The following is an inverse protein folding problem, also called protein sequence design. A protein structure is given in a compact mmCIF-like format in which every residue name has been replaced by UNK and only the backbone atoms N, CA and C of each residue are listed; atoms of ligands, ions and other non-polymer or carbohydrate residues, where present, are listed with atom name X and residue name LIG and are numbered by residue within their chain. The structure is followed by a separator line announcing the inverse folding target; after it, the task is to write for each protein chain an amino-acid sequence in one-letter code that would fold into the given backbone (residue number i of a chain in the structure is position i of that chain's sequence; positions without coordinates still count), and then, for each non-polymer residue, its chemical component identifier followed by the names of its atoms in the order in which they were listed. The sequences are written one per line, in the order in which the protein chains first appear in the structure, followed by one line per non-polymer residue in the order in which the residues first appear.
data_IF_247089845667
#
_entry.id   IF_247089845667
#
_cell.length_a   1.000
_cell.length_b   1.000
_cell.length_c   1.000
_cell.angle_alpha   90.00
_cell.angle_beta   90.00
_cell.angle_gamma   90.00
#
_symmetry.space_group_name_H-M   'P 1'
#
loop_
_entity.id
_entity.type
_entity.pdbx_description
1 polymer ?
#
# COMPACT_ATOMS: atom_id res chain seq x y z
N UNK A 1 -4.78 -15.64 10.75
CA UNK A 1 -3.25 -16.08 10.75
C UNK A 1 -2.59 -16.52 11.95
N UNK A 2 -1.98 -17.17 12.58
CA UNK A 2 -1.41 -18.04 13.73
C UNK A 2 0.11 -17.07 14.43
N UNK A 3 0.47 -16.12 14.28
CA UNK A 3 1.47 -15.44 15.15
C UNK A 3 1.15 -14.03 14.68
N UNK A 4 1.52 -12.76 14.83
CA UNK A 4 2.01 -11.37 14.32
C UNK A 4 3.41 -11.76 13.43
N UNK A 5 4.31 -12.62 13.43
CA UNK A 5 5.36 -12.33 12.84
C UNK A 5 5.80 -13.84 11.61
N UNK A 6 4.19 -14.29 11.38
CA UNK A 6 4.10 -15.44 10.03
C UNK A 6 4.65 -15.32 8.93
N UNK A 7 3.54 -13.51 9.05
CA UNK A 7 4.26 -13.15 7.65
C UNK A 7 5.20 -12.04 7.29
N UNK A 8 6.14 -11.74 8.54
CA UNK A 8 7.10 -10.88 8.33
C UNK A 8 7.95 -11.38 7.01
N UNK A 9 8.06 -10.28 6.14
CA UNK A 9 9.22 -10.71 5.37
C UNK A 9 11.01 -10.29 5.49
N UNK A 10 11.78 -10.57 4.46
CA UNK A 10 13.10 -10.69 4.87
C UNK A 10 13.38 -8.92 5.68
N UNK A 11 14.67 -8.68 5.70
CA UNK A 11 14.95 -7.42 6.14
C UNK A 11 14.62 -6.32 5.11
N UNK A 12 14.48 -4.65 5.54
CA UNK A 12 14.71 -4.00 4.31
C UNK A 12 16.49 -4.21 3.33
N UNK A 13 16.37 -3.22 2.05
CA UNK A 13 17.67 -2.89 1.37
C UNK A 13 18.66 -2.73 2.74
N UNK A 14 20.05 -3.56 2.25
CA UNK A 14 21.37 -2.89 2.28
C UNK A 14 21.33 -1.41 2.38
N UNK A 15 21.58 -0.26 3.31
CA UNK A 15 22.19 0.81 2.94
C UNK A 15 22.99 1.02 1.47
N UNK A 16 23.92 0.18 1.65
CA UNK A 16 25.11 -0.14 0.16
C UNK A 16 24.90 -0.30 -0.79
N UNK A 17 23.52 -0.89 -0.78
CA UNK A 17 23.17 -1.70 -1.92
C UNK A 17 22.57 -0.78 -3.27
N UNK A 18 23.10 -1.34 -4.71
CA UNK A 18 22.09 -0.46 -5.81
C UNK A 18 20.32 -0.08 -5.30
N UNK A 19 19.72 -1.12 -4.61
CA UNK A 19 18.44 -1.32 -4.67
C UNK A 19 18.31 0.01 -3.57
N UNK A 20 19.13 0.07 -2.36
CA UNK A 20 18.85 1.49 -1.52
C UNK A 20 18.79 2.66 -2.42
N UNK A 21 19.87 2.95 -3.38
CA UNK A 21 20.46 4.04 -3.57
C UNK A 21 19.49 4.19 -4.78
N UNK A 22 18.72 3.26 -5.62
CA UNK A 22 17.56 3.20 -6.66
C UNK A 22 16.79 4.10 -6.04
N UNK A 23 16.40 3.44 -4.96
CA UNK A 23 14.93 3.90 -4.12
C UNK A 23 14.59 5.35 -3.40
N UNK A 24 16.03 5.04 -2.51
CA UNK A 24 16.75 6.98 -1.63
C UNK A 24 16.07 7.76 -3.04
N UNK A 25 16.68 7.24 -3.90
CA UNK A 25 16.64 8.65 -5.23
C UNK A 25 15.38 8.94 -6.17
N UNK A 26 14.63 7.78 -6.57
CA UNK A 26 13.13 7.76 -6.82
C UNK A 26 12.32 8.19 -5.76
N UNK A 27 12.55 8.31 -4.36
CA UNK A 27 11.47 9.16 -3.45
C UNK A 27 12.51 10.73 -3.12
N UNK A 28 13.49 10.85 -2.91
CA UNK A 28 13.70 12.30 -3.55
C UNK A 28 13.32 12.93 -4.49
N UNK A 29 13.39 12.26 -5.57
CA UNK A 29 12.71 13.11 -6.63
C UNK A 29 11.70 13.56 -6.96
N UNK A 30 10.76 12.16 -6.62
CA UNK A 30 9.35 12.38 -6.68
C UNK A 30 8.97 12.59 -5.55
N UNK A 31 9.07 12.36 -4.42
CA UNK A 31 8.31 12.34 -2.90
C UNK A 31 8.03 13.35 -2.33
N UNK A 32 9.06 14.69 -2.37
CA UNK A 32 9.13 16.29 -1.77
C UNK A 32 8.09 16.71 -2.47
N UNK A 33 7.98 17.99 -1.37
CA UNK A 33 7.39 19.04 -1.22
C UNK A 33 7.11 19.79 -2.74
N UNK A 34 8.23 19.99 -2.80
CA UNK A 34 8.34 21.24 -4.21
C UNK A 34 8.91 20.22 -5.37
N UNK A 35 9.13 19.05 -5.24
CA UNK A 35 9.72 18.35 -6.55
C UNK A 35 8.92 18.65 -7.93
N UNK A 36 10.04 18.73 -8.97
CA UNK A 36 9.63 19.23 -10.38
C UNK A 36 9.75 18.17 -11.19
N UNK A 37 9.60 17.11 -10.51
CA UNK A 37 9.53 15.55 -11.53
C UNK A 37 8.07 15.28 -11.49
N UNK A 38 7.80 14.95 -10.15
CA UNK A 38 5.97 14.79 -9.74
C UNK A 38 5.16 15.53 -9.93
N UNK A 39 4.51 15.00 -11.45
CA UNK A 39 3.01 15.13 -12.63
C UNK A 39 2.15 15.88 -11.30
N UNK A 40 1.29 16.27 -12.02
CA UNK A 40 0.02 17.07 -11.22
C UNK A 40 -0.92 15.35 -10.76
N UNK A 41 -1.22 14.76 -11.84
CA UNK A 41 -1.67 13.53 -11.72
C UNK A 41 -1.16 12.84 -10.56
N UNK A 42 0.03 12.44 -10.43
CA UNK A 42 0.77 11.60 -9.13
C UNK A 42 0.58 12.50 -7.98
N UNK A 43 0.46 13.91 -8.00
CA UNK A 43 0.22 14.52 -6.71
C UNK A 43 -1.54 14.60 -6.61
N UNK A 44 -2.16 14.23 -7.43
CA UNK A 44 -3.25 14.00 -6.95
C UNK A 44 -3.62 12.33 -6.65
N UNK A 45 -2.97 11.74 -7.54
CA UNK A 45 -2.89 10.41 -6.68
C UNK A 45 -2.22 10.17 -5.32
N UNK A 46 -0.70 10.78 -4.89
CA UNK A 46 -0.65 10.95 -3.60
C UNK A 46 -1.41 11.53 -2.66
N UNK A 47 -2.17 12.44 -2.78
CA UNK A 47 -3.34 13.63 -2.03
C UNK A 47 -4.25 12.01 -1.68
N UNK A 48 -5.21 11.76 -2.95
CA UNK A 48 -6.09 10.57 -2.92
C UNK A 48 -5.78 9.33 -1.45
N UNK A 49 -4.58 8.96 -1.84
CA UNK A 49 -4.39 7.87 -0.86
C UNK A 49 -3.92 8.11 0.61
N UNK A 50 -4.07 9.46 0.68
CA UNK A 50 -3.77 9.70 2.26
C UNK A 50 -4.92 9.59 2.69
N UNK A 51 -6.14 8.96 2.37
CA UNK A 51 -7.19 8.40 3.24
C UNK A 51 -6.74 7.01 3.96
N UNK A 52 -7.62 6.55 5.16
CA UNK A 52 -6.96 5.64 5.54
C UNK A 52 -8.08 4.32 5.39
N UNK A 53 -7.71 3.18 6.15
CA UNK A 53 -8.89 2.56 6.27
C UNK A 53 -9.74 2.83 7.53
N UNK A 54 -10.85 1.84 7.16
CA UNK A 54 -11.69 1.70 6.34
C UNK A 54 -12.27 2.07 4.96
N UNK A 55 -12.43 3.82 5.18
CA UNK A 55 -13.04 4.63 4.42
C UNK A 55 -12.90 4.23 2.96
N UNK A 56 -11.27 4.44 2.88
CA UNK A 56 -10.80 4.37 1.02
C UNK A 56 -10.75 2.80 0.20
N UNK A 57 -11.06 1.98 1.17
CA UNK A 57 -10.99 0.46 0.29
C UNK A 57 -12.70 0.30 0.37
N UNK A 58 -13.38 0.54 0.92
CA UNK A 58 -14.71 -0.22 1.15
C UNK A 58 -15.27 0.38 0.27
N UNK A 59 -15.14 1.91 -0.48
CA UNK A 59 -15.54 1.83 -2.10
C UNK A 59 -15.71 0.71 -2.30
N UNK A 60 -14.07 0.26 -2.89
CA UNK A 60 -13.52 -0.60 -3.80
C UNK A 60 -14.46 -1.90 -3.88
N UNK A 61 -14.63 -2.27 -2.73
CA UNK A 61 -15.28 -3.31 -1.94
C UNK A 61 -16.62 -3.68 -2.21
N UNK A 62 -17.17 -2.22 -2.25
CA UNK A 62 -18.98 -2.24 -2.45
C UNK A 62 -19.16 -1.92 -4.48
N UNK A 63 -17.50 -1.87 -4.68
CA UNK A 63 -18.08 -1.59 -6.89
C UNK A 63 -18.47 -3.26 -6.96
N UNK A 64 -17.29 -3.97 -6.05
CA UNK A 64 -18.06 -5.77 -6.24
C UNK A 64 -19.00 -6.08 -5.79
N UNK A 65 -19.12 -5.90 -4.56
CA UNK A 65 -20.32 -6.03 -3.79
C UNK A 65 -22.05 -5.52 -4.73
N UNK A 66 -21.82 -5.00 -5.10
CA UNK A 66 -22.78 -4.17 -6.28
C UNK A 66 -23.27 -4.34 -7.50
N UNK A 67 -22.13 -5.30 -8.07
CA UNK A 67 -22.23 -5.94 -9.10
C UNK A 67 -23.49 -6.57 -9.47
N UNK A 68 -24.32 -6.96 -10.58
CA UNK A 68 -25.72 -7.64 -10.74
C UNK A 68 -25.10 -9.20 -10.74
N UNK A 69 -26.20 -9.51 -9.83
CA UNK A 69 -26.59 -11.18 -9.68
C UNK A 69 -25.81 -11.30 -8.19
N UNK A 70 -25.46 -10.55 -7.38
CA UNK A 70 -24.92 -11.19 -6.10
C UNK A 70 -25.84 -10.60 -4.75
N UNK A 71 -25.44 -11.82 -4.09
CA UNK A 71 -26.85 -11.92 -2.81
C UNK A 71 -26.00 -11.52 -1.50
N UNK A 72 -26.94 -11.34 -0.78
CA UNK A 72 -26.46 -10.86 0.76
C UNK A 72 -25.94 -11.55 1.30
N UNK A 73 -25.90 -13.03 1.25
CA UNK A 73 -24.61 -14.20 2.15
C UNK A 73 -23.08 -13.73 1.57
N UNK A 74 -23.55 -14.07 -0.22
CA UNK A 74 -21.94 -13.67 -0.62
C UNK A 74 -21.88 -12.16 -0.52
N UNK A 75 -22.10 -11.32 -0.39
CA UNK A 75 -21.35 -9.64 0.08
C UNK A 75 -21.34 -10.49 1.45
N UNK A 76 -21.90 -10.25 2.53
CA UNK A 76 -21.56 -10.66 3.96
C UNK A 76 -19.94 -11.49 3.94
N UNK A 77 -19.92 -12.90 3.41
CA UNK A 77 -18.94 -13.30 3.08
C UNK A 77 -17.56 -12.59 2.40
N UNK A 78 -17.98 -11.60 1.36
CA UNK A 78 -16.74 -10.95 0.76
C UNK A 78 -16.48 -9.51 2.37
N UNK A 79 -16.92 -9.29 2.53
CA UNK A 79 -16.95 -8.49 3.96
C UNK A 79 -16.28 -8.56 4.78
N UNK A 80 -16.84 -10.16 5.60
CA UNK A 80 -15.87 -10.64 6.24
C UNK A 80 -14.28 -11.21 6.06
N UNK A 81 -14.12 -11.78 4.92
CA UNK A 81 -13.01 -12.23 4.29
C UNK A 81 -12.14 -10.75 4.15
N UNK A 82 -12.62 -9.66 3.53
CA UNK A 82 -11.98 -8.35 3.44
C UNK A 82 -11.35 -7.67 4.87
N UNK A 83 -12.22 -7.18 5.84
CA UNK A 83 -12.20 -7.01 6.87
C UNK A 83 -10.98 -7.61 8.26
N UNK A 84 -11.30 -9.16 8.06
CA UNK A 84 -10.53 -9.74 8.91
C UNK A 84 -9.09 -9.91 8.41
N UNK A 85 -9.14 -9.82 6.85
CA UNK A 85 -7.52 -10.41 6.24
C UNK A 85 -6.82 -8.59 6.35
N UNK A 86 -7.64 -7.76 6.60
CA UNK A 86 -6.80 -6.64 6.52
C UNK A 86 -6.33 -5.99 7.88
N UNK A 87 -7.31 -6.58 9.18
CA UNK A 87 -6.85 -6.68 10.54
C UNK A 87 -5.51 -7.65 10.50
N UNK A 88 -5.75 -8.66 9.91
CA UNK A 88 -4.23 -9.55 10.13
C UNK A 88 -3.29 -8.91 9.39
N UNK A 89 -3.52 -8.27 8.33
CA UNK A 89 -2.29 -7.39 7.61
C UNK A 89 -1.58 -6.08 8.44
N UNK A 90 -2.61 -5.50 9.06
CA UNK A 90 -2.01 -4.62 10.06
C UNK A 90 -1.22 -5.20 11.30
N UNK A 91 -1.84 -6.19 11.55
CA UNK A 91 -1.33 -6.79 12.59
C UNK A 91 0.60 -7.27 12.38
N UNK A 92 0.52 -7.87 11.04
CA UNK A 92 1.78 -8.50 10.23
C UNK A 92 2.63 -6.89 10.16
N UNK A 93 1.91 -6.24 9.83
CA UNK A 93 2.70 -4.72 9.31
C UNK A 93 3.34 -4.09 10.45
N UNK A 94 2.56 -3.92 11.31
CA UNK A 94 3.43 -3.43 12.26
C UNK A 94 4.30 -4.32 13.19
N UNK A 95 4.17 -5.89 12.98
CA UNK A 95 5.06 -6.56 13.60
C UNK A 95 6.51 -6.40 13.20
N UNK A 96 6.83 -6.35 11.37
CA UNK A 96 7.41 -6.08 10.72
C UNK A 96 8.17 -4.49 10.90
N UNK A 97 7.13 -3.34 11.07
CA UNK A 97 7.63 -2.02 11.09
C UNK A 97 8.72 -2.03 12.37
N UNK A 98 8.34 -2.76 13.98
CA UNK A 98 8.99 -2.58 15.21
C UNK A 98 9.72 -3.41 15.01
N UNK A 99 9.96 -4.55 14.49
CA UNK A 99 11.17 -5.67 14.12
C UNK A 99 12.21 -4.86 13.74
N UNK A 100 11.65 -4.01 12.22
CA UNK A 100 12.87 -3.53 11.56
C UNK A 100 13.09 -2.32 11.97
N UNK A 101 13.07 -1.59 12.44
CA UNK A 101 13.01 -0.44 12.85
C UNK A 101 13.32 0.68 11.51
N UNK A 102 13.06 0.40 10.70
CA UNK A 102 13.92 1.14 9.47
C UNK A 102 13.40 2.86 9.04
N UNK A 103 13.97 3.48 8.86
CA UNK A 103 13.92 4.94 8.88
C UNK A 103 13.08 5.85 7.55
N UNK A 104 12.51 6.61 7.90
CA UNK A 104 11.87 6.80 6.95
C UNK A 104 12.46 8.08 6.25
N UNK A 105 11.88 8.32 4.28
CA UNK A 105 12.72 9.32 3.78
C UNK A 105 12.79 10.26 4.23
N UNK A 106 11.97 11.37 5.04
CA UNK A 106 12.54 12.46 5.40
C UNK A 106 13.94 12.20 6.55
N UNK A 107 13.98 11.32 6.99
CA UNK A 107 15.18 11.27 7.99
C UNK A 107 16.23 10.66 7.01
N UNK A 108 16.15 9.57 6.12
CA UNK A 108 17.19 9.40 5.47
C UNK A 108 17.48 10.48 4.31
N UNK A 109 16.75 11.06 3.25
CA UNK A 109 17.39 11.72 2.59
C UNK A 109 18.28 12.95 3.30
N UNK A 110 17.68 13.44 4.70
CA UNK A 110 18.22 14.65 5.44
C UNK A 110 19.73 14.23 5.89
N UNK A 111 20.20 12.81 5.52
CA UNK A 111 21.37 11.97 6.74
C UNK A 111 21.95 11.18 5.51
N UNK A 112 21.71 11.12 4.49
CA UNK A 112 22.30 10.64 3.31
C UNK A 112 23.44 9.89 3.44
N UNK A 113 24.28 11.31 4.13
CA UNK A 113 26.15 11.47 4.18
C UNK A 113 26.39 10.04 5.41
N UNK A 114 25.23 9.50 6.12
CA UNK A 114 25.72 8.50 7.53
C UNK A 114 25.10 7.24 6.69
N UNK A 115 24.54 6.93 5.35
CA UNK A 115 23.96 5.73 5.46
C UNK A 115 25.17 4.88 4.46
N UNK A 116 26.54 5.37 4.39
CA UNK A 116 27.36 4.43 3.55
C UNK A 116 27.36 4.35 1.90
N UNK A 117 26.75 4.96 1.35
CA UNK A 117 26.51 4.87 0.34
C UNK A 117 26.80 6.92 -0.61
N UNK A 118 27.52 6.22 -1.53
CA UNK A 118 27.71 6.97 -2.14
C UNK A 118 26.92 8.08 -3.07
N UNK A 119 26.12 6.87 -3.80
CA UNK A 119 25.14 7.40 -4.59
C UNK A 119 23.95 7.74 -3.86
N UNK A 120 23.71 8.36 -2.65
CA UNK A 120 22.46 8.73 -1.88
C UNK A 120 22.88 9.97 -1.64
N UNK A 121 22.99 11.07 -2.29
CA UNK A 121 23.62 12.24 -1.88
C UNK A 121 22.59 13.30 -0.39
N UNK A 122 22.83 13.47 0.25
CA UNK A 122 22.13 14.09 1.09
C UNK A 122 21.24 15.37 0.80
N UNK A 123 20.52 15.40 1.33
CA UNK A 123 19.71 16.88 1.06
C UNK A 123 18.86 17.26 2.44
N UNK A 124 19.64 18.23 3.00
CA UNK A 124 19.10 18.91 4.50
C UNK A 124 17.95 19.51 4.28
N UNK A 125 17.34 20.40 3.24
CA UNK A 125 16.19 20.71 3.47
C UNK A 125 15.22 19.88 2.77
N UNK A 126 15.09 19.12 2.63
CA UNK A 126 14.13 17.86 1.65
C UNK A 126 13.00 17.75 2.64
N UNK A 127 11.56 17.79 1.98
CA UNK A 127 10.21 17.32 2.96
C UNK A 127 9.50 16.67 2.10
N UNK A 128 9.16 15.46 2.78
CA UNK A 128 7.87 15.12 2.05
C UNK A 128 6.55 15.65 1.65
N UNK A 129 5.97 15.40 0.36
CA UNK A 129 4.83 15.76 -0.11
C UNK A 129 3.74 15.95 1.39
N UNK A 130 3.38 15.07 1.79
CA UNK A 130 2.59 14.78 2.92
C UNK A 130 3.07 14.70 4.42
N UNK A 131 2.78 14.42 5.39
CA UNK A 131 3.50 14.65 6.72
C UNK A 131 3.76 13.12 7.10
N UNK A 132 5.04 13.08 7.60
CA UNK A 132 5.55 11.42 8.20
C UNK A 132 4.61 11.01 9.18
N UNK A 133 4.05 9.62 8.83
CA UNK A 133 3.36 9.09 9.59
C UNK A 133 4.34 8.53 10.74
N UNK A 134 3.72 8.45 12.04
CA UNK A 134 4.54 8.60 13.35
C UNK A 134 4.91 6.70 13.66
N UNK A 135 5.66 6.21 13.11
CA UNK A 135 6.06 4.71 13.02
C UNK A 135 6.93 4.47 12.14
N UNK A 136 7.84 3.22 12.15
CA UNK A 136 8.45 2.70 11.26
C UNK A 136 8.30 2.95 9.67
N UNK A 137 9.13 2.73 8.26
CA UNK A 137 8.92 2.83 7.20
C UNK A 137 8.34 1.48 6.72
N UNK A 138 8.84 0.44 7.08
CA UNK A 138 9.42 -1.00 6.47
C UNK A 138 8.82 -1.81 6.92
N UNK A 139 7.56 -2.40 6.47
CA UNK A 139 6.62 -2.40 5.07
C UNK A 139 5.80 -1.23 4.82
N UNK A 140 5.43 -0.66 4.05
CA UNK A 140 4.50 0.17 4.07
C UNK A 140 3.14 -0.67 4.10
N UNK A 141 2.50 0.36 4.90
CA UNK A 141 1.06 -0.35 5.41
C UNK A 141 -0.46 -0.29 4.37
N UNK A 142 -0.38 0.73 3.88
CA UNK A 142 -1.27 0.93 2.71
C UNK A 142 -0.82 -0.18 1.56
N UNK A 143 -0.17 -0.58 1.13
CA UNK A 143 0.56 -1.39 0.11
C UNK A 143 0.16 -2.72 0.81
N UNK A 144 0.46 -3.25 1.80
CA UNK A 144 -0.16 -4.58 2.30
C UNK A 144 -1.46 -4.77 2.44
N UNK A 145 -2.63 -3.54 2.32
CA UNK A 145 -3.81 -3.54 2.64
C UNK A 145 -4.50 -3.51 1.29
N UNK A 146 -3.66 -3.13 0.32
CA UNK A 146 -4.38 -2.81 -1.17
C UNK A 146 -4.01 -4.27 -1.65
N UNK A 147 -2.84 -4.72 -1.26
CA UNK A 147 -2.20 -6.70 -1.75
C UNK A 147 -3.47 -7.26 -1.32
N UNK A 148 -3.97 -7.27 -0.33
CA UNK A 148 -5.28 -8.01 0.72
C UNK A 148 -6.49 -7.82 -0.17
N UNK A 149 -7.09 -6.48 -0.26
CA UNK A 149 -8.49 -6.25 -1.04
C UNK A 149 -8.15 -6.50 -2.35
N UNK A 150 -7.15 -6.52 -3.00
CA UNK A 150 -7.22 -6.61 -4.11
C UNK A 150 -6.92 -8.33 -5.02
N UNK A 151 -6.58 -9.04 -3.84
CA UNK A 151 -5.93 -10.29 -4.35
C UNK A 151 -7.08 -11.39 -3.85
N UNK A 152 -8.33 -10.84 -2.80
CA UNK A 152 -9.54 -11.08 -2.29
C UNK A 152 -10.18 -10.73 -3.38
N UNK A 153 -10.55 -9.50 -3.80
CA UNK A 153 -11.31 -9.47 -4.84
C UNK A 153 -11.66 -10.02 -5.95
N UNK A 154 -9.65 -10.28 -6.41
CA UNK A 154 -9.18 -11.03 -7.82
C UNK A 154 -10.35 -12.72 -7.59
N UNK A 155 -10.05 -13.32 -6.28
CA UNK A 155 -10.49 -14.64 -5.84
C UNK A 155 -11.96 -14.47 -6.16
N UNK A 156 -12.45 -13.44 -5.49
CA UNK A 156 -14.30 -13.53 -5.66
C UNK A 156 -14.56 -13.68 -7.16
N UNK A 157 -14.19 -13.06 -7.94
CA UNK A 157 -14.79 -12.73 -9.25
C UNK A 157 -14.18 -13.71 -10.27
N UNK A 158 -12.89 -13.91 -9.76
CA UNK A 158 -12.04 -15.14 -10.70
C UNK A 158 -12.46 -14.38 -12.31
N UNK A 159 -13.50 -15.18 -12.81
CA UNK A 159 -13.72 -15.23 -14.80
C UNK A 159 -14.68 -14.18 -14.48
N UNK A 160 -15.52 -13.72 -13.82
CA UNK A 160 -16.47 -12.40 -13.66
C UNK A 160 -15.58 -11.20 -14.31
N UNK A 161 -16.61 -10.63 -15.27
CA UNK A 161 -16.14 -9.15 -15.53
C UNK A 161 -15.84 -8.43 -13.84
N UNK A 162 -14.44 -7.52 -14.00
CA UNK A 162 -14.06 -6.67 -12.98
C UNK A 162 -15.29 -5.41 -13.33
N UNK A 163 -16.45 -5.15 -12.24
CA UNK A 163 -16.71 -4.18 -12.36
C UNK A 163 -15.82 -2.53 -12.62
N UNK A 164 -16.25 -1.24 -12.74
CA UNK A 164 -15.48 -0.19 -12.26
C UNK A 164 -15.39 -0.51 -11.28
N UNK A 165 -13.99 0.00 -10.33
CA UNK A 165 -13.77 0.16 -9.55
C UNK A 165 -13.84 1.52 -8.41
N UNK A 166 -14.32 2.06 -7.81
CA UNK A 166 -14.72 3.47 -7.66
C UNK A 166 -14.46 3.40 -6.13
N UNK A 167 -14.04 4.19 -5.74
CA UNK A 167 -13.96 4.85 -4.40
C UNK A 167 -13.57 6.90 -4.07
N UNK A 168 -14.05 7.29 -3.03
CA UNK A 168 -13.71 8.53 -2.92
C UNK A 168 -12.58 8.80 -1.62
N UNK A 169 -12.39 9.77 -1.28
CA UNK A 169 -11.18 10.12 -0.35
C UNK A 169 -11.92 11.57 -0.04
N UNK A 170 -12.12 11.66 1.22
CA UNK A 170 -12.16 12.93 2.31
C UNK A 170 -11.18 13.35 2.44
N UNK A 171 -9.62 13.09 2.57
CA UNK A 171 -8.60 13.26 2.41
C UNK A 171 -8.18 14.33 1.22
N UNK A 172 -8.91 14.44 0.20
CA UNK A 172 -8.34 14.51 -0.91
C UNK A 172 -10.01 15.55 -1.62
N UNK A 173 -10.82 16.04 -0.20
CA UNK A 173 -11.57 16.91 -0.48
C UNK A 173 -13.19 15.98 -0.79
N UNK A 174 -12.88 14.85 -1.20
CA UNK A 174 -14.53 13.87 -1.39
C UNK A 174 -14.24 13.53 -2.78
N UNK A 175 -13.27 13.90 -3.41
CA UNK A 175 -13.10 13.69 -4.99
C UNK A 175 -13.53 12.08 -5.19
N UNK A 176 -13.40 11.56 -5.96
CA UNK A 176 -13.78 10.20 -6.45
C UNK A 176 -12.92 9.69 -7.66
N UNK A 177 -12.28 8.48 -7.69
CA UNK A 177 -11.48 7.85 -8.40
C UNK A 177 -11.93 7.08 -9.27
N UNK A 178 -11.61 6.35 -10.61
CA UNK A 178 -12.31 4.66 -10.68
C UNK A 178 -11.33 4.51 -11.05
N UNK A 179 -11.03 2.49 -11.28
CA UNK A 179 -10.25 2.03 -12.16
C UNK A 179 -10.70 0.75 -12.69
N UNK A 180 -10.47 0.53 -13.79
CA UNK A 180 -10.99 -0.73 -14.53
C UNK A 180 -10.26 -1.67 -14.15
N UNK A 181 -9.48 -2.26 -13.43
CA UNK A 181 -8.92 -3.51 -13.40
C UNK A 181 -8.19 -3.53 -11.66
N UNK A 182 -8.02 -4.55 -11.72
CA UNK A 182 -7.82 -4.67 -9.84
C UNK A 182 -6.48 -4.54 -9.67
N UNK A 183 -5.70 -4.69 -10.89
CA UNK A 183 -4.26 -4.55 -10.48
C UNK A 183 -3.86 -3.15 -10.81
N UNK A 184 -4.38 -2.11 -11.64
CA UNK A 184 -4.42 -0.96 -11.42
C UNK A 184 -4.37 -0.17 -10.29
N UNK A 185 -5.67 -0.49 -9.26
CA UNK A 185 -5.64 -0.44 -8.00
C UNK A 185 -4.35 -0.32 -6.94
N UNK A 186 -4.12 -2.48 -7.67
CA UNK A 186 -3.12 -2.62 -6.66
C UNK A 186 -1.69 -2.00 -6.68
N UNK A 187 -1.27 -1.64 -7.67
CA UNK A 187 -0.34 -0.91 -8.71
C UNK A 187 -0.35 0.84 -8.14
N UNK A 188 -1.82 0.95 -8.32
CA UNK A 188 -1.62 2.78 -7.67
C UNK A 188 -1.33 3.30 -6.63
N UNK A 189 -1.78 2.31 -5.29
CA UNK A 189 -1.37 2.52 -4.15
C UNK A 189 0.15 2.59 -3.38
N UNK A 190 0.55 1.64 -3.96
CA UNK A 190 2.24 1.64 -3.95
C UNK A 190 2.90 3.05 -4.15
N UNK A 191 2.56 2.99 -5.17
CA UNK A 191 3.23 4.09 -6.09
C UNK A 191 2.39 5.52 -5.44
N UNK A 192 1.00 5.99 -5.16
CA UNK A 192 0.97 7.00 -4.21
C UNK A 192 2.11 7.27 -3.21
N UNK A 193 2.39 6.26 -1.89
CA UNK A 193 3.32 6.12 -0.92
C UNK A 193 4.54 6.97 -1.54
N UNK A 194 5.01 6.75 -2.65
CA UNK A 194 6.11 7.01 -3.54
C UNK A 194 6.16 8.37 -3.63
N UNK A 195 5.01 8.91 -4.13
CA UNK A 195 4.76 10.40 -4.78
C UNK A 195 4.06 11.01 -3.64
N UNK A 196 3.78 10.57 -2.54
CA UNK A 196 3.43 11.21 -0.73
C UNK A 196 5.18 11.42 -0.30
N UNK A 197 6.39 10.66 -0.49
CA UNK A 197 7.65 10.97 -0.12
C UNK A 197 7.57 9.86 1.67
N UNK A 198 6.52 9.30 1.64
CA UNK A 198 6.68 8.14 2.95
C UNK A 198 7.23 7.18 3.20
N UNK A 199 6.73 6.46 1.94
CA UNK A 199 7.69 4.55 1.70
C UNK A 199 8.41 4.98 0.40
N UNK A 200 9.39 4.18 0.60
CA UNK A 200 10.58 3.33 -0.31
C UNK A 200 9.84 2.43 -1.58
N UNK A 201 10.26 2.32 -2.82
CA UNK A 201 9.65 1.52 -4.01
C UNK A 201 9.46 0.08 -3.49
N UNK A 202 10.59 -0.42 -2.94
CA UNK A 202 10.60 -1.66 -2.61
C UNK A 202 10.14 -2.64 -0.97
N UNK A 203 9.46 -1.00 -0.45
CA UNK A 203 8.51 -1.25 0.93
C UNK A 203 7.39 -1.41 -0.04
N UNK A 204 7.10 -0.51 -0.62
CA UNK A 204 5.94 -1.09 -1.53
C UNK A 204 5.34 -1.97 -2.26
N UNK A 205 6.74 -2.57 -2.56
CA UNK A 205 6.62 -4.03 -3.54
C UNK A 205 6.64 -5.21 -2.18
N UNK A 206 7.38 -5.01 -1.34
CA UNK A 206 7.45 -6.17 -0.35
C UNK A 206 5.99 -6.18 0.74
N UNK A 207 5.55 -4.74 1.00
CA UNK A 207 3.91 -4.83 1.92
C UNK A 207 2.79 -5.43 0.87
N UNK A 208 2.87 -5.55 -0.53
CA UNK A 208 2.27 -5.87 -1.60
C UNK A 208 1.70 -7.17 -1.53
N UNK A 209 3.15 -7.99 -1.85
CA UNK A 209 3.22 -9.63 -1.39
C UNK A 209 3.07 -9.69 -0.29
N UNK A 210 3.09 -9.08 0.95
CA UNK A 210 2.91 -9.86 2.46
C UNK A 210 1.17 -9.34 2.40
N UNK A 211 1.02 -8.85 1.96
CA UNK A 211 -1.05 -8.38 1.98
C UNK A 211 -2.01 -9.52 0.89
N UNK A 212 -0.60 -9.99 -0.21
CA UNK A 212 -1.44 -11.46 -1.59
C UNK A 212 -1.24 -12.32 -0.50
N UNK A 213 -0.16 -12.80 0.45
CA UNK A 213 0.09 -14.33 1.06
C UNK A 213 -1.09 -14.02 2.32
N UNK A 214 -1.48 -12.96 3.23
CA UNK A 214 -2.90 -12.92 4.18
C UNK A 214 -3.63 -13.48 3.57
N UNK A 215 -4.08 -12.78 2.34
CA UNK A 215 -5.41 -12.78 1.36
C UNK A 215 -5.72 -14.42 1.14
N UNK A 216 -4.70 -15.17 0.76
CA UNK A 216 -4.40 -16.22 0.30
C UNK A 216 -5.00 -17.05 1.21
N UNK A 217 -4.48 -17.11 2.96
CA UNK A 217 -5.16 -17.39 4.46
C UNK A 217 -6.89 -17.49 3.86
N UNK A 218 -7.20 -16.27 3.90
CA UNK A 218 -9.06 -15.73 3.95
C UNK A 218 -9.34 -16.44 3.00
N UNK A 219 -8.72 -16.17 1.65
CA UNK A 219 -10.01 -17.05 0.79
C UNK A 219 -9.70 -18.38 1.03
N UNK A 220 -8.91 -19.29 1.90
CA UNK A 220 -8.97 -20.65 2.03
C UNK A 220 -10.21 -20.69 3.36
N UNK A 221 -9.97 -19.85 4.19
CA UNK A 221 -10.45 -20.10 5.34
C UNK A 221 -11.89 -19.61 4.97
N UNK A 222 -12.25 -18.75 4.11
CA UNK A 222 -13.81 -18.50 3.96
C UNK A 222 -14.61 -18.93 2.77
N UNK A 223 -13.59 -19.87 1.89
CA UNK A 223 -13.93 -20.79 0.95
C UNK A 223 -14.37 -19.96 -0.46
N UNK A 224 -13.93 -18.32 -0.58
CA UNK A 224 -14.05 -17.41 -1.73
C UNK A 224 -13.98 -18.49 -2.95
N UNK A 225 -12.86 -19.86 -2.81
CA UNK A 225 -12.48 -20.93 -3.56
C UNK A 225 -14.07 -21.84 -4.02
N UNK A 226 -15.26 -21.79 -3.54
CA UNK A 226 -16.13 -23.21 -3.06
C UNK A 226 -17.44 -22.16 -3.45
N UNK A 227 -18.02 -23.42 -4.98
CA UNK A 227 -19.69 -22.91 -4.84
C UNK A 227 -20.38 -23.35 -3.62
#
# INVERSE_FOLDING_TARGET
MTSPAQFRPGPPPDLSSDVWAHDYNEVKALGGKQSRQRTAEQTGIARFWEEVMPPIYHGIVRSVANAPGRDLTRNARLFAAVTQASDDALIAVFDAKYHYGFWRPLTAIRNGDIDGNEATQRDESWVPFIETPMHPEYPCAHCITSGVVGTILQAELRNEPTPLLTTMSNAAGGVSRSRTTIDEFMHEVPNARLYDGVHYRNSGKVGTEMGKQIARLAIEKYRLTHK
#
